data_IF_364421932862
#
_entry.id   IF_364421932862
#
_cell.length_a   1.000
_cell.length_b   1.000
_cell.length_c   1.000
_cell.angle_alpha   90.00
_cell.angle_beta   90.00
_cell.angle_gamma   90.00
#
_symmetry.space_group_name_H-M   'P 1'
#
loop_
_entity.id
_entity.type
_entity.pdbx_description
1 polymer ?
#
# COMPACT_ATOMS: atom_id res chain seq x y z
N UNK A 1 23.03 14.04 3.20
CA UNK A 1 22.19 13.20 3.66
C UNK A 1 21.22 12.51 3.21
N UNK A 2 21.15 11.32 3.03
CA UNK A 2 20.22 10.65 2.29
C UNK A 2 19.07 10.06 3.25
N UNK A 3 17.89 10.47 2.64
CA UNK A 3 16.46 9.67 3.58
C UNK A 3 16.16 8.61 2.95
N UNK A 4 15.54 7.69 3.67
CA UNK A 4 14.99 6.54 3.00
C UNK A 4 14.64 6.13 1.43
N UNK A 5 13.39 7.42 1.41
CA UNK A 5 12.58 7.03 0.65
C UNK A 5 12.88 8.28 -0.63
N UNK A 6 14.01 9.04 -0.52
CA UNK A 6 14.39 10.13 -1.53
C UNK A 6 14.55 9.58 -2.76
N UNK A 7 14.67 8.12 -3.26
CA UNK A 7 15.08 7.46 -4.32
C UNK A 7 14.02 6.09 -4.59
N UNK A 8 13.27 6.13 -4.11
CA UNK A 8 12.20 5.37 -3.76
C UNK A 8 10.85 5.45 -5.55
N UNK A 9 11.32 4.42 -5.96
CA UNK A 9 10.87 5.00 -7.59
C UNK A 9 9.06 5.09 -7.22
N UNK A 10 8.53 3.61 -6.45
CA UNK A 10 7.07 2.89 -6.31
C UNK A 10 7.24 3.03 -4.45
N UNK A 11 6.78 3.90 -3.87
CA UNK A 11 6.19 3.51 -2.23
C UNK A 11 5.02 3.21 -2.44
N UNK A 12 4.26 1.80 -1.86
CA UNK A 12 3.41 1.17 -1.65
C UNK A 12 3.23 1.30 -0.26
N UNK A 13 1.85 1.83 0.29
CA UNK A 13 1.25 1.49 1.60
C UNK A 13 0.62 0.16 1.89
N UNK A 14 0.93 -0.50 2.73
CA UNK A 14 0.11 -1.98 3.04
C UNK A 14 -0.65 -1.85 4.56
N UNK A 15 -1.57 -1.72 4.90
CA UNK A 15 -2.23 -1.92 5.87
C UNK A 15 -3.55 -2.28 6.35
N UNK A 16 -4.16 -3.09 7.37
CA UNK A 16 -5.12 -3.47 7.60
C UNK A 16 -5.85 -2.05 8.34
N UNK A 17 -6.50 -1.30 7.46
CA UNK A 17 -7.23 -0.13 7.97
C UNK A 17 -8.23 0.11 6.38
N UNK A 18 -9.52 0.63 6.47
CA UNK A 18 -10.51 1.60 5.80
C UNK A 18 -9.76 2.68 4.81
N UNK A 19 -9.36 3.73 5.62
CA UNK A 19 -9.30 4.86 4.85
C UNK A 19 -7.53 5.49 5.07
N UNK A 20 -6.86 4.05 5.13
CA UNK A 20 -5.15 4.17 4.69
C UNK A 20 -4.81 5.08 5.92
N UNK A 21 -4.60 5.23 6.74
CA UNK A 21 -4.57 6.49 8.08
C UNK A 21 -2.35 6.51 8.31
N UNK A 22 -1.81 5.47 7.75
CA UNK A 22 -0.40 5.24 7.49
C UNK A 22 0.10 6.40 6.45
N UNK A 23 -0.66 6.34 5.31
CA UNK A 23 -0.29 6.88 4.27
C UNK A 23 -0.73 8.55 4.64
N UNK A 24 -1.53 8.89 5.43
CA UNK A 24 -1.73 10.56 5.62
C UNK A 24 -0.60 10.70 6.33
N UNK A 25 -0.02 10.00 7.65
CA UNK A 25 0.64 10.14 8.53
C UNK A 25 2.34 10.23 7.68
N UNK A 26 2.52 9.35 6.56
CA UNK A 26 3.29 9.77 5.99
C UNK A 26 3.38 11.19 5.14
N UNK A 27 2.30 11.14 4.57
CA UNK A 27 2.36 12.58 3.75
C UNK A 27 2.38 13.77 4.90
N UNK A 28 1.89 14.09 6.18
CA UNK A 28 2.25 15.03 6.76
C UNK A 28 3.52 15.04 7.35
N UNK A 29 3.89 14.11 7.81
CA UNK A 29 5.27 14.15 8.69
C UNK A 29 6.57 13.75 7.69
N UNK A 30 6.60 13.58 6.42
CA UNK A 30 7.66 12.86 5.65
C UNK A 30 7.34 13.55 4.28
N UNK A 31 6.87 14.65 3.88
CA UNK A 31 5.77 15.72 3.21
C UNK A 31 6.02 14.37 1.32
N UNK A 32 5.75 12.80 1.34
CA UNK A 32 5.93 12.37 0.64
C UNK A 32 4.88 11.18 0.44
N UNK A 33 3.98 11.34 -0.48
CA UNK A 33 2.59 10.13 -0.51
C UNK A 33 2.69 8.79 -1.24
N UNK A 34 2.51 7.95 -0.08
CA UNK A 34 2.66 6.73 -1.28
C UNK A 34 1.87 6.49 -2.65
N UNK A 35 2.48 6.15 -3.40
CA UNK A 35 2.26 5.79 -4.78
C UNK A 35 0.73 4.68 -5.18
N UNK A 36 1.22 4.14 -3.77
CA UNK A 36 -0.52 2.83 -4.24
C UNK A 36 -0.71 3.11 -2.77
N UNK A 37 -1.89 2.54 -2.09
CA UNK A 37 -1.86 1.78 -0.87
C UNK A 37 -3.19 0.57 -1.19
N UNK A 38 -2.45 -0.68 -0.71
CA UNK A 38 -2.91 -1.31 -0.68
C UNK A 38 -3.65 -1.81 1.25
N UNK A 39 -5.00 -1.71 1.02
CA UNK A 39 -5.83 -1.92 2.19
C UNK A 39 -6.10 -3.26 2.65
N UNK A 40 -6.95 -3.77 3.77
CA UNK A 40 -7.36 -4.86 4.28
C UNK A 40 -8.31 -4.49 5.30
N UNK A 41 -9.70 -4.88 5.33
CA UNK A 41 -10.94 -4.07 6.62
C UNK A 41 -11.89 -4.92 6.79
N UNK A 42 -11.81 -6.38 6.49
CA UNK A 42 -12.56 -7.51 6.52
C UNK A 42 -12.43 -7.57 8.02
N UNK A 43 -11.99 -7.84 8.67
CA UNK A 43 -11.10 -8.40 10.38
C UNK A 43 -10.52 -9.39 9.89
N UNK A 44 -9.90 -9.87 8.57
CA UNK A 44 -9.26 -11.19 8.59
C UNK A 44 -7.65 -10.79 7.90
N UNK A 45 -6.03 -11.09 8.27
CA UNK A 45 -5.01 -10.99 7.90
C UNK A 45 -4.97 -10.69 6.96
N UNK A 46 -4.22 -10.28 6.25
CA UNK A 46 -3.33 -10.31 4.63
C UNK A 46 -2.96 -11.95 4.75
N UNK A 47 -3.36 -12.43 3.04
CA UNK A 47 -2.35 -13.09 3.05
C UNK A 47 -1.42 -12.73 2.56
N UNK A 48 -0.40 -13.94 2.26
CA UNK A 48 0.82 -14.10 0.97
C UNK A 48 0.15 -13.47 -0.51
N UNK A 49 -0.51 -14.53 -0.49
CA UNK A 49 -0.91 -14.77 -2.18
C UNK A 49 -1.72 -13.50 -2.77
N UNK A 50 -2.88 -12.89 -1.33
CA UNK A 50 -3.24 -11.47 -1.88
C UNK A 50 -2.36 -10.40 -2.14
N UNK A 51 -1.43 -10.10 -1.28
CA UNK A 51 -0.11 -9.29 -1.41
C UNK A 51 0.73 -9.89 -2.24
N UNK A 52 0.92 -10.82 -2.81
CA UNK A 52 1.96 -11.06 -3.70
C UNK A 52 0.97 -10.85 -5.15
N UNK A 53 -0.28 -11.21 -5.44
CA UNK A 53 -1.21 -10.43 -6.47
C UNK A 53 -1.41 -9.33 -6.83
N UNK A 54 -1.50 -8.31 -5.56
CA UNK A 54 -1.98 -6.87 -5.51
C UNK A 54 -0.33 -6.28 -6.00
N UNK A 55 0.62 -6.51 -5.75
CA UNK A 55 1.84 -5.91 -6.27
C UNK A 55 2.32 -6.86 -7.47
N UNK A 56 2.25 -7.95 -7.84
CA UNK A 56 2.04 -8.36 -9.73
C UNK A 56 1.54 -7.00 -10.11
N UNK A 57 0.32 -6.76 -9.87
CA UNK A 57 -0.54 -5.87 -10.74
C UNK A 57 -0.64 -4.54 -10.82
N UNK A 58 0.39 -3.83 -9.21
CA UNK A 58 1.03 -2.73 -9.28
C UNK A 58 2.47 -2.74 -10.16
N UNK A 59 2.98 -3.50 -10.13
CA UNK A 59 4.62 -3.70 -11.04
C UNK A 59 4.03 -3.63 -12.28
N UNK A 60 3.19 -4.32 -12.71
CA UNK A 60 2.26 -4.35 -14.24
C UNK A 60 1.29 -3.36 -14.93
N UNK A 61 1.33 -1.80 -14.09
CA UNK A 61 0.94 -0.74 -14.40
C UNK A 61 -0.59 -1.32 -14.37
N UNK A 62 -0.91 -2.42 -13.96
CA UNK A 62 -2.56 -2.65 -13.97
C UNK A 62 -3.32 -2.70 -12.63
N UNK A 63 -2.75 -1.80 -11.99
CA UNK A 63 -3.68 -1.75 -10.79
C UNK A 63 -4.10 -0.12 -10.27
N UNK A 64 -5.68 0.28 -9.68
CA UNK A 64 -5.63 1.62 -8.95
C UNK A 64 -4.39 1.93 -8.09
N UNK A 65 -4.42 2.93 -8.05
CA UNK A 65 -3.71 3.47 -6.75
C UNK A 65 -4.11 3.00 -5.32
N UNK A 66 -5.67 2.51 -5.36
CA UNK A 66 -6.15 1.87 -4.00
C UNK A 66 -6.73 0.60 -4.63
N UNK A 67 -5.83 -0.15 -3.59
CA UNK A 67 -6.30 -1.64 -3.55
C UNK A 67 -6.68 -2.37 -2.49
N UNK A 68 -8.02 -3.15 -2.81
CA UNK A 68 -8.72 -3.47 -1.45
C UNK A 68 -8.80 -5.11 -1.70
N UNK A 69 -7.99 -5.61 -0.74
CA UNK A 69 -7.55 -7.29 -0.30
C UNK A 69 -9.25 -7.68 0.74
N UNK A 70 -9.71 -8.74 -0.22
CA UNK A 70 -11.14 -9.39 -0.27
C UNK A 70 -10.88 -10.33 0.42
N UNK A 71 -10.25 -11.33 0.14
CA UNK A 71 -9.76 -12.91 0.42
C UNK A 71 -9.94 -13.26 1.51
N UNK A 72 -10.71 -14.20 2.32
CA UNK A 72 -10.34 -14.61 3.61
C UNK A 72 -10.38 -15.99 3.81
N UNK A 73 -8.62 -16.56 3.92
CA UNK A 73 -9.01 -17.30 4.29
C UNK A 73 -9.16 -17.69 5.66
#
# INVERSE_FOLDING_TARGET
MNRLLDNTKVLIDVEINYSAQLSKIIKENVHREPDYNIVKYNGRPISCEELYHALKKIINNESKRRVVLRNGV
#
